data_IF_491110084646
#
_entry.id   IF_491110084646
#
_cell.length_a   1.000
_cell.length_b   1.000
_cell.length_c   1.000
_cell.angle_alpha   90.00
_cell.angle_beta   90.00
_cell.angle_gamma   90.00
#
_symmetry.space_group_name_H-M   'P 1'
#
loop_
_entity.id
_entity.type
_entity.pdbx_description
1 polymer ?
#
# COMPACT_ATOMS: atom_id res chain seq x y z
N UNK A 1 -3.30 6.03 5.89
CA UNK A 1 -3.12 6.19 5.02
C UNK A 1 -3.82 4.40 4.03
N UNK A 2 -4.42 4.45 2.89
CA UNK A 2 -5.41 3.56 2.18
C UNK A 2 -4.33 3.19 0.98
N UNK A 3 -4.35 1.62 0.86
CA UNK A 3 -3.72 1.17 -0.12
C UNK A 3 -4.69 0.48 -0.85
N UNK A 4 -4.96 0.66 -2.26
CA UNK A 4 -5.65 0.04 -3.00
C UNK A 4 -5.05 -1.02 -4.01
N UNK A 5 -5.64 -2.40 -4.42
CA UNK A 5 -4.32 -3.10 -4.89
C UNK A 5 -5.84 -3.91 -5.72
N UNK A 6 -5.01 -3.74 -7.07
CA UNK A 6 -5.57 -4.75 -7.84
C UNK A 6 -6.33 -6.36 -7.77
N UNK A 7 -5.59 -7.17 -7.45
CA UNK A 7 -5.46 -8.41 -6.94
C UNK A 7 -4.90 -8.96 -5.09
N UNK A 8 -6.06 -8.75 -4.03
CA UNK A 8 -5.66 -8.78 -3.00
C UNK A 8 -4.72 -10.52 -2.91
N UNK A 9 -4.70 -11.09 -3.57
CA UNK A 9 -4.07 -12.78 -3.49
C UNK A 9 -2.96 -12.32 -3.35
N UNK A 10 -2.44 -11.50 -5.00
CA UNK A 10 -1.21 -11.15 -5.53
C UNK A 10 -0.52 -10.59 -4.58
N UNK A 11 -1.13 -9.61 -3.71
CA UNK A 11 -0.89 -9.05 -2.85
C UNK A 11 -0.32 -9.70 -1.47
N UNK A 12 -1.07 -10.48 -1.39
CA UNK A 12 -0.84 -11.33 -0.15
C UNK A 12 -0.01 -12.54 -0.18
N UNK A 13 0.17 -13.13 -1.18
CA UNK A 13 1.55 -13.98 -2.12
C UNK A 13 2.57 -12.85 -1.83
N UNK A 14 2.51 -11.76 -2.42
CA UNK A 14 3.84 -11.02 -2.20
C UNK A 14 4.14 -10.38 -0.55
N UNK A 15 3.38 -10.90 0.49
CA UNK A 15 3.57 -9.65 1.79
C UNK A 15 4.85 -9.12 2.28
N UNK A 16 5.95 -11.10 2.18
CA UNK A 16 7.09 -10.89 2.82
C UNK A 16 7.72 -10.00 2.24
N UNK A 17 8.12 -9.65 0.90
CA UNK A 17 8.67 -8.37 -0.03
C UNK A 17 8.01 -7.35 0.17
N UNK A 18 6.60 -7.19 0.33
CA UNK A 18 6.38 -5.68 0.61
C UNK A 18 6.33 -5.38 1.91
N UNK A 19 6.52 -6.02 3.17
CA UNK A 19 6.64 -5.65 4.57
C UNK A 19 8.83 -5.33 4.23
N UNK A 20 8.98 -6.36 3.76
CA UNK A 20 10.66 -5.83 3.34
C UNK A 20 10.87 -4.33 3.08
N UNK A 21 9.95 -3.71 1.67
CA UNK A 21 10.26 -2.78 1.03
C UNK A 21 9.77 -1.74 1.73
N UNK A 22 8.23 -1.75 2.57
CA UNK A 22 8.05 -1.61 3.92
C UNK A 22 8.87 -1.21 5.29
N UNK A 23 9.27 -1.92 5.44
CA UNK A 23 10.52 -1.34 6.15
C UNK A 23 11.29 -0.61 5.72
N UNK A 24 12.28 -1.06 4.96
CA UNK A 24 13.07 -0.34 4.42
C UNK A 24 13.14 1.74 4.40
N UNK A 25 11.67 1.90 3.99
CA UNK A 25 10.86 3.02 3.87
C UNK A 25 10.23 3.91 5.15
N UNK A 26 9.88 2.61 5.77
CA UNK A 26 8.39 3.41 7.22
C UNK A 26 9.27 3.03 8.58
N UNK A 27 10.13 2.00 8.49
CA UNK A 27 10.46 0.85 9.62
C UNK A 27 9.77 1.07 10.10
N UNK A 28 9.51 1.31 11.97
CA UNK A 28 8.73 0.87 12.48
C UNK A 28 7.38 1.66 13.00
N UNK A 29 7.24 2.25 11.82
CA UNK A 29 6.22 3.57 11.56
C UNK A 29 5.15 3.17 11.39
N UNK A 30 3.96 2.34 11.56
CA UNK A 30 2.88 2.11 11.32
C UNK A 30 1.70 3.04 11.59
N UNK A 31 1.41 4.38 10.33
CA UNK A 31 0.36 4.98 10.39
C UNK A 31 -1.69 3.90 10.65
N UNK A 32 -1.95 4.24 10.96
CA UNK A 32 -3.65 3.92 10.39
C UNK A 32 -3.82 3.25 8.90
N UNK A 33 -4.04 2.75 8.71
CA UNK A 33 -3.99 1.48 7.41
C UNK A 33 -5.01 1.25 6.78
N UNK A 34 -5.70 1.33 5.84
CA UNK A 34 -6.42 0.31 5.17
C UNK A 34 -5.99 -0.34 3.71
N UNK A 35 -6.33 -1.34 3.66
CA UNK A 35 -6.17 -2.21 2.19
C UNK A 35 -7.17 -2.99 1.83
N UNK A 36 -7.65 -2.33 0.75
CA UNK A 36 -9.14 -2.59 -0.09
C UNK A 36 -8.59 -2.90 -1.54
N UNK A 37 -9.11 -4.54 -2.18
CA UNK A 37 -9.06 -4.79 -3.66
C UNK A 37 -10.06 -3.51 -4.21
N UNK A 38 -10.40 -3.14 -5.35
CA UNK A 38 -10.98 -2.72 -6.05
C UNK A 38 -11.06 -3.16 -7.83
N UNK A 39 -11.79 -2.63 -8.66
CA UNK A 39 -12.78 -3.21 -9.83
C UNK A 39 -11.58 -3.19 -10.85
N UNK A 40 -10.74 -1.74 -10.85
CA UNK A 40 -10.06 -0.86 -12.10
C UNK A 40 -9.28 0.37 -11.51
N UNK A 41 -8.07 0.07 -11.84
CA UNK A 41 -7.18 1.44 -11.71
C UNK A 41 -7.73 2.49 -12.90
N UNK A 42 -7.22 3.74 -12.96
CA UNK A 42 -7.68 4.54 -14.26
C UNK A 42 -6.78 4.08 -15.47
N UNK A 43 -4.83 3.71 -14.98
CA UNK A 43 -3.93 2.89 -16.22
C UNK A 43 -3.86 1.65 -16.21
N UNK A 44 -4.23 0.62 -17.08
CA UNK A 44 -4.49 -0.80 -16.78
C UNK A 44 -3.14 -1.64 -16.29
N UNK A 45 -2.19 -1.04 -16.29
CA UNK A 45 -0.51 -1.56 -15.86
C UNK A 45 -0.74 -1.30 -14.38
N UNK A 46 -1.55 -0.40 -13.32
CA UNK A 46 -0.86 -0.19 -12.40
C UNK A 46 -1.68 -1.52 -11.24
N UNK A 47 -0.96 -1.96 -10.81
CA UNK A 47 -0.84 -2.59 -9.27
C UNK A 47 -1.45 -2.66 -8.10
N UNK A 48 -0.61 -1.58 -7.96
CA UNK A 48 -1.13 -0.84 -6.95
C UNK A 48 -1.46 1.07 -6.71
N UNK A 49 -1.89 1.60 -5.73
CA UNK A 49 -2.08 2.95 -5.69
C UNK A 49 -1.85 2.96 -4.02
N UNK A 50 -1.07 4.31 -3.54
CA UNK A 50 -1.03 4.79 -1.85
C UNK A 50 -1.47 5.88 -1.93
N UNK A 51 -2.58 6.01 -1.19
CA UNK A 51 -2.79 7.71 -0.61
C UNK A 51 -2.41 8.13 0.66
N UNK A 52 -2.08 8.85 1.38
CA UNK A 52 -1.53 8.93 2.48
C UNK A 52 -2.17 10.48 2.68
N UNK A 53 -2.12 10.48 4.16
CA UNK A 53 -2.52 12.00 4.95
C UNK A 53 -1.19 11.70 6.23
N UNK A 54 0.02 13.14 5.76
CA UNK A 54 1.18 12.94 6.75
C UNK A 54 1.08 14.09 8.07
N UNK A 55 1.14 13.91 9.00
CA UNK A 55 1.00 14.96 10.13
C UNK A 55 2.42 16.13 9.69
N UNK A 56 2.85 17.40 9.56
CA UNK A 56 4.37 17.44 9.29
C UNK A 56 3.99 19.11 10.67
N UNK A 57 5.47 18.66 10.97
CA UNK A 57 5.70 20.10 12.23
C UNK A 57 6.35 20.86 11.41
N UNK A 58 4.79 22.42 11.42
CA UNK A 58 5.21 23.11 10.64
C UNK A 58 6.03 24.19 11.83
#
# INVERSE_FOLDING_TARGET
MTIFVQDRDDYRARAREIGRVYREHFGDHYPAMSLVEIARFYEDDVLIEIEAVAQIQV
#
